data_IF_328300573187
#
_entry.id   IF_328300573187
#
_cell.length_a   1.000
_cell.length_b   1.000
_cell.length_c   1.000
_cell.angle_alpha   90.00
_cell.angle_beta   90.00
_cell.angle_gamma   90.00
#
_symmetry.space_group_name_H-M   'P 1'
#
loop_
_entity.id
_entity.type
_entity.pdbx_description
1 polymer ?
#
# COMPACT_ATOMS: atom_id res chain seq x y z
N UNK A 1 21.56 5.63 7.68
CA UNK A 1 20.73 3.82 7.52
C UNK A 1 20.39 4.06 6.27
N UNK A 2 20.48 3.07 5.59
CA UNK A 2 19.96 3.19 3.88
C UNK A 2 18.60 2.57 4.63
N UNK A 3 17.56 3.05 3.72
CA UNK A 3 15.98 2.25 3.89
C UNK A 3 15.97 1.08 2.96
N UNK A 4 15.26 0.20 3.36
CA UNK A 4 15.27 -1.29 2.86
C UNK A 4 14.63 -1.17 1.68
N UNK A 5 15.35 -1.92 0.46
CA UNK A 5 15.41 -1.85 -0.90
C UNK A 5 13.88 -3.17 -1.18
N UNK A 6 12.56 -2.53 -1.63
CA UNK A 6 12.00 -3.28 -2.01
C UNK A 6 11.57 -3.63 -3.71
N UNK A 7 10.89 -5.29 -3.89
CA UNK A 7 10.34 -5.14 -5.17
C UNK A 7 9.15 -5.62 -4.91
N UNK A 8 8.39 -4.47 -4.98
CA UNK A 8 6.98 -4.77 -4.84
C UNK A 8 6.20 -5.37 -5.92
N UNK A 9 5.49 -6.68 -5.88
CA UNK A 9 3.90 -6.84 -6.67
C UNK A 9 2.97 -6.02 -7.09
N UNK A 10 2.60 -6.01 -8.57
CA UNK A 10 1.76 -5.12 -9.44
C UNK A 10 0.46 -5.61 -9.17
N UNK A 11 -0.37 -4.86 -8.56
CA UNK A 11 -2.03 -5.07 -8.78
C UNK A 11 -2.18 -3.76 -9.67
N UNK A 12 -3.29 -4.29 -10.52
CA UNK A 12 -4.28 -3.62 -11.00
C UNK A 12 -5.61 -3.61 -10.68
N UNK A 13 -6.11 -2.10 -10.70
CA UNK A 13 -7.72 -1.93 -10.52
C UNK A 13 -7.95 -0.38 -11.34
N UNK A 14 -8.90 -0.76 -12.24
CA UNK A 14 -10.19 0.36 -13.54
C UNK A 14 -8.41 1.25 -13.82
N UNK A 15 -7.12 0.39 -14.46
CA UNK A 15 -5.91 0.73 -15.28
C UNK A 15 -5.10 1.34 -14.04
N UNK A 16 -5.54 1.83 -13.14
CA UNK A 16 -4.61 2.40 -11.62
C UNK A 16 -4.05 0.71 -11.25
N UNK A 17 -2.91 1.53 -10.98
CA UNK A 17 -1.71 0.35 -10.22
C UNK A 17 -1.72 0.53 -8.51
N UNK A 18 -1.50 -0.37 -8.18
CA UNK A 18 -1.04 -0.51 -6.56
C UNK A 18 0.00 -1.71 -6.56
N UNK A 19 1.17 -0.95 -5.78
CA UNK A 19 2.51 -1.77 -5.32
C UNK A 19 2.41 -2.12 -3.94
N UNK A 20 2.56 -3.69 -3.76
CA UNK A 20 2.07 -4.03 -2.79
C UNK A 20 2.90 -4.93 -2.62
N UNK A 21 3.41 -5.61 -1.09
CA UNK A 21 4.58 -6.81 -0.63
C UNK A 21 4.57 -7.21 1.20
N UNK A 22 4.94 -8.29 1.27
CA UNK A 22 4.96 -8.83 1.98
C UNK A 22 5.53 -7.98 3.20
N UNK A 23 5.84 -7.63 4.59
CA UNK A 23 7.69 -7.91 5.44
C UNK A 23 6.85 -8.90 6.30
N UNK A 24 7.58 -9.74 6.51
CA UNK A 24 6.95 -10.98 8.15
C UNK A 24 5.71 -11.15 7.67
N UNK A 25 4.58 -10.94 8.62
CA UNK A 25 3.73 -11.19 8.85
C UNK A 25 2.53 -10.21 8.19
N UNK A 26 2.76 -9.10 7.27
CA UNK A 26 2.28 -7.54 7.17
C UNK A 26 2.07 -8.03 5.34
N UNK A 27 1.04 -7.35 5.03
CA UNK A 27 1.40 -6.45 3.61
C UNK A 27 1.26 -5.04 3.31
N UNK A 28 1.71 -4.18 3.11
CA UNK A 28 2.21 -3.06 2.90
C UNK A 28 2.29 -2.72 1.72
N UNK A 29 1.65 -1.86 1.25
CA UNK A 29 1.16 -0.80 0.35
C UNK A 29 1.78 0.63 -0.14
N UNK A 30 2.30 0.97 -1.67
CA UNK A 30 2.25 2.16 -1.86
C UNK A 30 1.42 3.49 -1.45
N UNK A 31 1.83 4.50 -0.53
CA UNK A 31 0.64 5.37 -0.49
C UNK A 31 0.54 6.22 -2.09
N UNK A 32 1.84 6.21 -3.01
CA UNK A 32 1.21 6.89 -4.32
C UNK A 32 0.23 6.17 -4.94
N UNK A 33 0.71 5.04 -4.87
CA UNK A 33 -0.59 4.29 -5.65
C UNK A 33 -2.14 4.42 -5.06
N UNK A 34 -2.00 4.43 -3.60
CA UNK A 34 -3.14 4.72 -2.90
C UNK A 34 -3.77 5.62 -2.91
N UNK A 35 -3.42 7.19 -2.69
CA UNK A 35 -3.72 8.54 -3.53
C UNK A 35 -4.25 8.54 -4.76
N UNK A 36 -3.76 8.06 -5.66
CA UNK A 36 -4.48 7.83 -6.95
C UNK A 36 -5.68 7.04 -7.06
N UNK A 37 -5.40 5.44 -6.83
CA UNK A 37 -6.66 4.85 -6.77
C UNK A 37 -7.89 5.07 -5.65
N UNK A 38 -7.57 5.97 -4.65
CA UNK A 38 -8.66 7.10 -3.83
C UNK A 38 -9.11 8.13 -4.45
N UNK A 39 -8.69 8.36 -5.62
CA UNK A 39 -8.46 10.05 -6.01
C UNK A 39 -9.18 11.42 -5.13
N UNK A 40 -7.62 10.91 -3.69
CA UNK A 40 -8.06 11.99 -2.68
C UNK A 40 -6.51 11.92 -2.32
N UNK A 41 -6.26 12.74 -1.92
CA UNK A 41 -4.99 13.28 -1.03
C UNK A 41 -4.17 12.88 -0.19
N UNK A 42 -3.16 12.04 -0.41
CA UNK A 42 -2.85 11.33 0.73
C UNK A 42 -1.77 12.41 1.55
N UNK A 43 -1.62 13.29 2.10
CA UNK A 43 -0.93 14.21 2.43
C UNK A 43 0.30 13.94 4.08
N UNK A 44 1.46 14.21 3.62
CA UNK A 44 2.15 14.24 5.21
C UNK A 44 1.69 14.11 6.54
N UNK A 45 0.56 15.44 7.00
CA UNK A 45 0.14 15.36 8.13
C UNK A 45 -1.01 14.39 8.68
N UNK A 46 -1.48 13.09 6.89
CA UNK A 46 -2.30 12.19 7.71
C UNK A 46 -1.46 10.89 7.68
N UNK A 47 -0.16 10.91 6.82
CA UNK A 47 0.61 9.78 7.34
C UNK A 47 1.30 10.01 8.53
N UNK A 48 1.28 11.01 9.19
CA UNK A 48 2.02 11.24 10.22
C UNK A 48 0.93 10.89 11.33
N UNK A 49 -0.91 10.96 11.52
CA UNK A 49 -1.30 10.57 12.15
C UNK A 49 -1.27 9.14 12.52
N UNK A 50 -0.58 8.19 11.57
CA UNK A 50 -0.67 6.83 11.35
C UNK A 50 0.11 6.33 12.87
N UNK A 51 0.31 5.39 13.28
CA UNK A 51 1.37 5.18 14.84
C UNK A 51 2.43 4.52 13.73
N UNK A 52 3.54 4.30 14.70
CA UNK A 52 5.32 3.55 14.11
C UNK A 52 4.98 2.14 13.65
N UNK A 53 4.26 1.58 13.63
CA UNK A 53 3.96 -0.29 12.84
C UNK A 53 2.58 0.51 11.53
N UNK A 54 2.13 1.36 11.57
CA UNK A 54 1.32 1.54 9.89
C UNK A 54 1.77 1.98 8.99
N UNK A 55 2.87 2.71 9.49
CA UNK A 55 4.03 3.21 8.20
C UNK A 55 5.11 2.95 8.49
N UNK A 56 5.90 3.07 7.34
CA UNK A 56 7.18 2.67 7.16
C UNK A 56 7.92 3.38 5.37
N UNK A 57 9.18 4.18 6.23
CA UNK A 57 9.93 4.61 4.96
C UNK A 57 10.72 3.58 4.25
N UNK A 58 10.36 3.23 2.55
CA UNK A 58 11.41 2.30 2.27
C UNK A 58 11.83 2.88 0.75
N UNK A 59 12.43 1.89 0.21
CA UNK A 59 13.08 2.24 -1.56
C UNK A 59 11.99 1.28 -2.37
N UNK A 60 10.71 1.75 -3.08
CA UNK A 60 10.14 0.98 -3.59
C UNK A 60 11.09 0.67 -5.26
N UNK A 61 11.01 -0.73 -5.90
CA UNK A 61 11.36 -0.47 -7.26
C UNK A 61 10.67 -0.06 -8.26
N UNK A 62 10.48 0.69 -9.13
CA UNK A 62 10.27 1.48 -10.27
C UNK A 62 10.29 0.16 -11.73
N UNK A 63 9.08 0.63 -12.31
CA UNK A 63 9.17 0.17 -13.56
C UNK A 63 10.41 0.32 -14.55
N UNK A 64 11.43 1.61 -14.30
CA UNK A 64 12.27 1.89 -15.30
C UNK A 64 13.97 0.75 -14.38
N UNK A 65 13.22 -0.22 -13.88
CA UNK A 65 14.25 -0.86 -13.07
C UNK A 65 15.23 -0.07 -11.26
N UNK A 66 14.87 1.13 -11.65
CA UNK A 66 15.71 1.91 -10.56
C UNK A 66 14.72 1.50 -8.74
N UNK A 67 14.69 2.23 -8.05
CA UNK A 67 14.38 2.32 -6.68
C UNK A 67 14.31 4.14 -6.41
N UNK A 68 12.76 4.18 -5.71
CA UNK A 68 12.60 5.60 -5.68
C UNK A 68 12.06 5.42 -3.70
N UNK A 69 12.43 6.73 -3.29
CA UNK A 69 12.08 6.91 -1.63
C UNK A 69 10.27 6.78 -1.98
N UNK A 70 9.69 5.69 -0.57
CA UNK A 70 8.44 6.18 -0.68
C UNK A 70 7.96 5.66 0.64
N UNK A 71 6.87 6.56 1.22
CA UNK A 71 6.46 6.26 2.41
C UNK A 71 4.88 4.98 1.77
N UNK A 72 5.49 3.95 2.78
CA UNK A 72 3.96 2.79 2.75
C UNK A 72 3.19 2.65 3.77
N UNK A 73 2.25 2.04 3.81
CA UNK A 73 1.30 1.92 4.97
C UNK A 73 0.96 0.13 4.96
N UNK A 74 0.68 0.24 6.01
CA UNK A 74 0.13 -1.42 6.37
C UNK A 74 -1.05 -1.76 6.49
N UNK A 75 -1.35 -2.93 6.38
CA UNK A 75 -2.52 -3.27 6.17
C UNK A 75 -3.94 -2.58 7.19
N UNK A 76 -3.20 -2.62 8.49
CA UNK A 76 -3.97 -1.45 9.47
C UNK A 76 -3.94 -0.47 9.50
N UNK A 77 -2.73 0.72 8.77
CA UNK A 77 -2.50 1.94 8.24
C UNK A 77 -3.83 1.97 6.87
N UNK A 78 -3.63 1.34 6.09
CA UNK A 78 -4.66 1.35 5.24
C UNK A 78 -6.45 1.52 5.46
N UNK A 79 -6.59 0.65 6.78
CA UNK A 79 -7.94 1.01 7.19
C UNK A 79 -8.25 1.92 8.16
N UNK A 80 -7.58 2.18 9.00
CA UNK A 80 -7.42 3.54 9.52
C UNK A 80 -7.26 4.92 8.33
N UNK A 81 -6.74 4.97 7.39
CA UNK A 81 -6.56 6.28 6.05
C UNK A 81 -8.19 5.72 6.00
N UNK A 82 -8.85 4.77 5.38
CA UNK A 82 -10.00 4.52 4.96
C UNK A 82 -11.09 4.70 5.72
N UNK A 83 -10.70 4.48 6.88
CA UNK A 83 -12.05 4.93 8.26
C UNK A 83 -12.02 6.50 8.58
N UNK A 84 -10.71 7.24 8.51
CA UNK A 84 -10.86 8.73 9.31
C UNK A 84 -10.92 9.87 8.14
N UNK A 85 -10.62 9.28 6.61
CA UNK A 85 -10.21 10.60 5.93
C UNK A 85 -11.56 10.50 4.71
N UNK A 86 -11.44 9.01 4.81
CA UNK A 86 -12.01 8.82 3.22
C UNK A 86 -13.43 7.60 3.00
N UNK A 87 -14.28 8.24 4.11
CA UNK A 87 -15.86 7.34 4.17
C UNK A 87 -16.61 7.95 3.05
N UNK A 88 -16.23 7.27 2.08
CA UNK A 88 -16.84 7.48 0.44
C UNK A 88 -17.22 6.10 0.40
N UNK A 89 -18.44 6.01 -0.10
CA UNK A 89 -19.07 4.59 -0.89
C UNK A 89 -17.80 3.61 -2.17
N UNK A 90 -17.16 4.59 -2.68
CA UNK A 90 -16.19 4.37 -3.63
C UNK A 90 -14.81 3.85 -2.98
N UNK A 91 -14.35 4.11 -1.56
CA UNK A 91 -13.67 3.31 -0.51
C UNK A 91 -13.97 2.29 0.02
N UNK A 92 -15.15 1.81 0.03
CA UNK A 92 -15.15 0.94 0.45
C UNK A 92 -15.02 -0.22 -0.51
N UNK A 93 -15.26 0.15 -1.96
CA UNK A 93 -14.66 -1.08 -2.73
C UNK A 93 -13.27 -1.23 -3.09
N UNK A 94 -12.48 -0.05 -3.04
CA UNK A 94 -11.17 -0.52 -2.38
C UNK A 94 -10.69 -1.05 -1.55
N UNK A 95 -11.11 -1.20 -0.49
CA UNK A 95 -10.89 -1.69 1.31
C UNK A 95 -11.43 -3.40 0.76
N UNK A 96 -12.32 -3.59 -0.26
CA UNK A 96 -12.93 -4.86 -0.19
C UNK A 96 -12.36 -5.05 -1.16
N UNK A 97 -11.50 -4.87 -2.23
CA UNK A 97 -10.84 -5.37 -3.51
C UNK A 97 -9.37 -5.52 -2.51
N UNK A 98 -8.67 -4.46 -1.78
CA UNK A 98 -7.44 -4.86 -1.31
C UNK A 98 -7.62 -5.97 0.26
N UNK A 99 -8.07 -5.58 0.75
CA UNK A 99 -8.45 -7.40 1.74
C UNK A 99 -8.93 -8.87 0.69
N UNK A 100 -9.73 -9.02 -0.13
CA UNK A 100 -10.40 -9.59 -0.78
C UNK A 100 -9.38 -10.16 -1.88
N UNK A 101 -9.14 -9.64 -2.54
CA UNK A 101 -8.36 -9.64 -3.77
C UNK A 101 -6.47 -9.74 -3.24
N UNK A 102 -6.25 -8.66 -3.49
CA UNK A 102 -4.70 -8.37 -3.02
C UNK A 102 -4.02 -8.99 -2.23
N UNK A 103 -4.41 -9.05 -0.90
CA UNK A 103 -3.72 -9.82 0.31
C UNK A 103 -3.76 -11.06 0.15
N UNK A 104 -5.19 -11.92 -0.34
CA UNK A 104 -4.58 -12.81 -0.09
C UNK A 104 -3.61 -13.31 -1.54
N UNK A 105 -3.47 -12.92 -2.78
CA UNK A 105 -2.96 -12.87 -3.81
C UNK A 105 -1.50 -13.06 -3.28
N UNK A 106 -1.22 -11.86 -2.39
CA UNK A 106 0.19 -11.64 -1.88
C UNK A 106 0.76 -13.31 -1.26
N UNK A 107 -0.09 -13.76 -0.60
CA UNK A 107 -0.06 -14.46 0.44
C UNK A 107 0.26 -15.79 -0.10
N UNK A 108 -0.58 -15.83 -1.19
CA UNK A 108 -0.68 -17.06 -2.02
C UNK A 108 0.97 -17.05 -3.15
N UNK A 109 1.33 -16.10 -3.51
CA UNK A 109 2.89 -15.85 -4.17
C UNK A 109 4.05 -15.81 -3.21
N UNK A 110 3.64 -15.98 -1.98
CA UNK A 110 4.57 -16.31 -1.16
C UNK A 110 4.77 -17.49 -0.41
N UNK A 111 3.48 -18.74 -0.39
CA UNK A 111 3.88 -19.82 -0.70
C UNK A 111 4.85 -20.51 -1.55
N UNK A 112 5.91 -21.22 -1.31
CA UNK A 112 6.25 -22.37 -2.12
C UNK A 112 5.49 -23.22 -2.42
N UNK A 113 4.96 -23.25 -4.24
CA UNK A 113 4.54 -24.00 -4.99
C UNK A 113 4.95 -25.64 -5.06
#
# INVERSE_FOLDING_TARGET
MSLPQITPRNFLRYRRQLRAFLVGHEAWFSTRDLRRLLNTDIHERLLANLCDDQRQRVCLRTANGGFEEETVVSESGLHALLLTYCYHPENRNLRRWVSQAVVPELWASRAPG
#
